data_IF_609333139756
#
_entry.id   IF_609333139756
#
_cell.length_a   1.000
_cell.length_b   1.000
_cell.length_c   1.000
_cell.angle_alpha   90.00
_cell.angle_beta   90.00
_cell.angle_gamma   90.00
#
_symmetry.space_group_name_H-M   'P 1'
#
loop_
_entity.id
_entity.type
_entity.pdbx_description
1 polymer ?
#
# COMPACT_ATOMS: atom_id res chain seq x y z
N UNK A 1 58.65 -27.09 -42.28
CA UNK A 1 58.97 -25.49 -42.17
C UNK A 1 58.20 -24.60 -42.84
N UNK A 2 57.10 -23.88 -42.14
CA UNK A 2 57.06 -22.72 -42.17
C UNK A 2 56.78 -21.37 -43.19
N UNK A 3 55.88 -21.00 -43.37
CA UNK A 3 55.57 -19.85 -43.38
C UNK A 3 54.42 -19.09 -42.53
N UNK A 4 55.15 -18.07 -42.10
CA UNK A 4 54.41 -17.59 -40.89
C UNK A 4 53.92 -15.83 -41.72
N UNK A 5 52.91 -15.11 -41.35
CA UNK A 5 52.46 -13.91 -42.30
C UNK A 5 51.23 -13.55 -42.74
N UNK A 6 50.37 -13.34 -42.38
CA UNK A 6 50.00 -11.72 -41.45
C UNK A 6 48.70 -12.07 -41.63
N UNK A 7 47.77 -11.02 -41.10
CA UNK A 7 46.47 -10.05 -41.56
C UNK A 7 45.09 -10.40 -42.05
N UNK A 8 44.04 -10.50 -41.30
CA UNK A 8 43.12 -9.17 -41.73
C UNK A 8 42.05 -8.99 -40.13
N UNK A 9 42.13 -7.95 -39.98
CA UNK A 9 41.00 -7.20 -38.96
C UNK A 9 39.60 -7.61 -39.53
N UNK A 10 38.64 -8.23 -38.80
CA UNK A 10 37.15 -8.00 -39.12
C UNK A 10 36.65 -6.96 -38.18
N UNK A 11 36.50 -6.15 -37.96
CA UNK A 11 36.00 -5.19 -36.74
C UNK A 11 34.26 -5.25 -37.24
N UNK A 12 33.28 -5.18 -35.94
CA UNK A 12 32.37 -5.62 -36.12
C UNK A 12 31.25 -4.58 -37.07
N UNK A 13 30.22 -5.77 -37.44
CA UNK A 13 28.88 -4.84 -38.21
C UNK A 13 28.02 -4.63 -37.16
N UNK A 14 28.10 -3.31 -36.60
CA UNK A 14 26.66 -3.09 -35.83
C UNK A 14 25.82 -3.24 -36.72
N UNK A 15 25.04 -3.93 -36.11
CA UNK A 15 23.10 -3.38 -36.68
C UNK A 15 22.79 -2.48 -35.74
N UNK A 16 22.74 -1.68 -36.75
CA UNK A 16 21.87 -0.03 -35.93
C UNK A 16 20.38 -0.41 -36.06
N UNK A 17 20.40 -1.24 -34.69
CA UNK A 17 18.50 -1.26 -34.48
C UNK A 17 18.19 0.07 -34.57
N UNK A 18 17.69 0.70 -34.98
CA UNK A 18 17.01 1.59 -34.63
C UNK A 18 16.33 1.90 -33.35
N UNK A 19 15.68 3.10 -32.77
CA UNK A 19 14.96 2.81 -31.76
C UNK A 19 13.60 3.15 -32.08
N UNK A 20 12.94 1.99 -32.75
CA UNK A 20 11.92 1.67 -32.69
C UNK A 20 11.00 2.19 -30.76
N UNK A 21 10.05 2.80 -30.79
CA UNK A 21 9.44 2.59 -29.36
C UNK A 21 8.43 1.51 -29.83
N UNK A 22 8.61 0.08 -29.07
CA UNK A 22 7.81 -0.29 -29.64
C UNK A 22 6.30 -0.18 -29.19
N UNK A 23 5.41 0.19 -30.08
CA UNK A 23 4.18 0.66 -30.14
C UNK A 23 3.26 -0.78 -29.34
N UNK A 24 3.68 -1.89 -30.47
CA UNK A 24 2.48 -2.80 -30.08
C UNK A 24 2.90 -3.43 -28.70
N UNK A 25 4.03 -3.34 -27.63
CA UNK A 25 4.39 -3.78 -26.25
C UNK A 25 3.82 -3.08 -25.95
N UNK A 26 3.26 -1.22 -25.89
CA UNK A 26 2.43 -0.89 -25.10
C UNK A 26 0.76 -0.49 -25.84
N UNK A 27 0.89 -1.04 -26.73
CA UNK A 27 -0.96 -1.47 -26.87
C UNK A 27 -1.40 -2.62 -26.02
N UNK A 28 -0.55 -3.56 -26.04
CA UNK A 28 -0.63 -5.10 -25.18
C UNK A 28 -0.47 -4.57 -23.79
N UNK A 29 0.22 -3.88 -23.14
CA UNK A 29 0.04 -3.21 -21.85
C UNK A 29 -0.93 -2.11 -21.34
N UNK A 30 -1.62 -1.52 -22.72
CA UNK A 30 -2.54 -0.61 -21.84
C UNK A 30 -4.08 -1.83 -22.16
N UNK A 31 -4.11 -2.47 -22.64
CA UNK A 31 -5.00 -3.49 -22.79
C UNK A 31 -5.31 -4.71 -21.93
N UNK A 32 -4.34 -4.65 -20.93
CA UNK A 32 -3.91 -6.04 -19.67
C UNK A 32 -4.49 -4.32 -18.79
N UNK A 33 -4.36 -3.53 -18.78
CA UNK A 33 -4.84 -2.20 -17.39
C UNK A 33 -6.25 -1.72 -17.78
N UNK A 34 -7.00 -2.03 -19.19
CA UNK A 34 -8.32 -1.70 -19.04
C UNK A 34 -9.09 -2.97 -18.38
N UNK A 35 -8.61 -4.39 -18.95
CA UNK A 35 -9.22 -5.47 -18.60
C UNK A 35 -9.16 -5.78 -16.76
N UNK A 36 -7.91 -5.43 -16.42
CA UNK A 36 -7.34 -5.62 -15.09
C UNK A 36 -8.26 -4.37 -14.16
N UNK A 37 -8.83 -3.31 -14.92
CA UNK A 37 -9.67 -2.03 -13.92
C UNK A 37 -11.49 -2.56 -14.17
N UNK A 38 -11.51 -3.44 -15.46
CA UNK A 38 -13.13 -4.03 -15.33
C UNK A 38 -13.40 -4.99 -14.41
N UNK A 39 -12.38 -5.45 -14.19
CA UNK A 39 -12.21 -7.29 -12.64
C UNK A 39 -12.39 -6.21 -11.58
N UNK A 40 -11.59 -5.26 -11.30
CA UNK A 40 -11.31 -4.63 -10.17
C UNK A 40 -12.62 -3.70 -9.39
N UNK A 41 -13.89 -4.54 -9.77
CA UNK A 41 -14.74 -3.63 -8.85
C UNK A 41 -14.46 -3.68 -7.37
N UNK A 42 -13.64 -2.87 -6.80
CA UNK A 42 -13.47 -2.38 -5.04
C UNK A 42 -14.72 -2.27 -4.74
N UNK A 43 -14.99 -3.14 -3.85
CA UNK A 43 -15.86 -3.64 -2.90
C UNK A 43 -15.40 -2.13 -1.73
N UNK A 44 -16.99 -1.79 -1.98
CA UNK A 44 -16.71 -0.40 -0.56
C UNK A 44 -16.43 -1.02 0.70
N UNK A 45 -15.63 -0.18 0.92
CA UNK A 45 -14.93 -0.59 2.47
C UNK A 45 -15.75 -0.61 3.62
N UNK A 46 -16.20 -1.90 4.91
CA UNK A 46 -17.07 -1.48 5.36
C UNK A 46 -16.90 -0.40 6.36
N UNK A 47 -16.10 0.78 6.21
CA UNK A 47 -15.84 2.27 6.47
C UNK A 47 -16.75 2.62 6.92
N UNK A 48 -17.28 2.76 8.15
CA UNK A 48 -18.08 3.55 8.81
C UNK A 48 -17.76 4.83 9.06
N UNK A 49 -17.08 5.97 8.53
CA UNK A 49 -16.96 7.18 8.54
C UNK A 49 -18.25 8.15 9.72
N UNK A 50 -18.27 7.35 10.69
CA UNK A 50 -19.16 8.22 11.75
C UNK A 50 -18.56 9.54 11.97
N UNK A 51 -17.51 9.80 11.89
CA UNK A 51 -16.57 11.05 12.33
C UNK A 51 -15.76 11.27 13.65
N UNK A 52 -15.64 9.00 13.82
CA UNK A 52 -14.28 9.29 14.68
C UNK A 52 -13.26 9.97 14.56
N UNK A 53 -12.10 9.89 15.50
CA UNK A 53 -10.75 10.57 15.01
C UNK A 53 -9.71 9.46 15.81
N UNK A 54 -9.03 10.09 15.47
CA UNK A 54 -7.31 9.03 16.05
C UNK A 54 -6.61 9.96 16.37
N UNK A 55 -5.94 10.40 17.85
CA UNK A 55 -5.11 10.97 18.07
C UNK A 55 -3.73 11.11 17.28
N UNK A 56 -3.55 12.22 17.27
CA UNK A 56 -2.09 12.87 16.37
C UNK A 56 -1.13 13.47 17.33
N UNK A 57 -1.05 13.19 19.03
CA UNK A 57 -0.08 13.71 19.43
C UNK A 57 1.05 12.86 19.33
N UNK A 58 1.16 11.82 18.92
CA UNK A 58 2.28 10.57 18.62
C UNK A 58 2.12 10.18 17.38
N UNK A 59 3.30 10.00 16.81
CA UNK A 59 3.26 9.62 15.37
C UNK A 59 2.45 7.93 15.47
N UNK A 60 1.29 7.83 14.75
CA UNK A 60 0.47 6.57 14.51
C UNK A 60 0.81 5.67 13.05
N UNK A 61 1.12 4.78 13.00
CA UNK A 61 0.69 4.19 11.86
C UNK A 61 -0.68 3.92 11.46
N UNK A 62 -1.03 4.11 9.78
CA UNK A 62 -1.77 3.57 9.36
C UNK A 62 -2.25 2.11 9.89
N UNK A 63 -3.54 2.20 10.39
CA UNK A 63 -4.08 0.50 10.50
C UNK A 63 -4.90 0.54 11.65
N UNK A 64 -5.29 -0.37 11.98
CA UNK A 64 -6.17 -0.54 13.06
C UNK A 64 -6.04 -0.88 14.77
N UNK A 65 -6.89 0.06 15.08
CA UNK A 65 -6.91 0.19 16.40
C UNK A 65 -8.27 0.24 17.27
N UNK A 66 -7.81 -0.76 18.24
CA UNK A 66 -9.27 -1.09 19.59
C UNK A 66 -9.65 0.47 20.43
N UNK A 67 -11.04 0.46 20.46
CA UNK A 67 -11.67 1.46 21.22
C UNK A 67 -10.91 1.39 22.51
N UNK A 68 -10.53 0.48 23.17
CA UNK A 68 -10.24 0.24 24.39
C UNK A 68 -8.35 0.77 24.49
N UNK A 69 -7.34 1.24 23.33
CA UNK A 69 -6.35 1.54 23.83
C UNK A 69 -6.10 2.82 24.32
N UNK A 70 -5.00 2.61 24.60
CA UNK A 70 -4.24 3.53 25.27
C UNK A 70 -2.32 3.59 25.11
N UNK A 71 -2.12 5.03 24.88
CA UNK A 71 -0.53 5.28 24.80
C UNK A 71 -0.17 4.78 26.33
N UNK A 72 0.85 4.09 25.97
CA UNK A 72 1.56 3.74 26.93
C UNK A 72 2.43 4.45 27.84
N UNK A 73 2.43 5.53 27.69
CA UNK A 73 3.03 7.06 28.61
C UNK A 73 1.88 7.65 29.35
N UNK A 74 0.56 7.20 29.17
CA UNK A 74 -0.58 7.78 29.31
C UNK A 74 -1.02 8.75 29.21
N UNK A 75 -0.98 9.64 27.68
CA UNK A 75 -1.26 10.22 27.09
C UNK A 75 -2.87 10.46 26.40
N UNK A 76 -3.54 9.33 26.87
CA UNK A 76 -4.85 9.09 26.80
C UNK A 76 -5.45 7.85 25.70
N UNK A 77 -6.16 7.79 25.11
CA UNK A 77 -7.01 7.01 24.38
C UNK A 77 -6.47 6.93 22.83
N UNK A 78 -6.01 6.31 22.03
CA UNK A 78 -6.00 6.55 20.61
C UNK A 78 -6.90 7.15 19.75
N UNK A 79 -7.68 6.33 20.18
CA UNK A 79 -9.66 7.33 19.59
C UNK A 79 -10.06 8.03 20.35
N UNK A 80 -9.98 9.32 19.94
CA UNK A 80 -10.30 10.59 20.64
C UNK A 80 -11.44 11.12 20.16
N UNK A 81 -12.54 10.75 19.48
CA UNK A 81 -13.65 10.97 18.70
C UNK A 81 -14.57 10.10 18.75
N UNK A 82 -15.82 9.68 19.12
CA UNK A 82 -16.88 8.62 19.01
C UNK A 82 -16.34 7.47 19.30
N UNK A 83 -15.43 7.02 20.12
CA UNK A 83 -14.92 5.53 20.85
C UNK A 83 -15.39 4.88 21.48
N UNK A 84 -15.86 3.46 20.95
CA UNK A 84 -16.76 2.59 21.78
C UNK A 84 -15.48 1.92 22.32
N UNK A 85 -15.28 1.39 23.24
CA UNK A 85 -14.38 0.30 23.68
C UNK A 85 -14.07 -0.71 22.94
N UNK A 86 -15.71 -1.32 22.54
CA UNK A 86 -15.14 -2.74 21.90
C UNK A 86 -15.21 -2.65 20.36
N UNK A 87 -15.07 -1.44 20.01
CA UNK A 87 -14.93 -1.38 18.19
C UNK A 87 -13.28 -1.27 17.69
N UNK A 88 -13.22 -1.82 16.53
CA UNK A 88 -12.40 -1.33 15.69
C UNK A 88 -12.53 -0.16 14.97
N UNK A 89 -11.41 0.67 15.03
CA UNK A 89 -11.05 2.07 14.24
C UNK A 89 -9.86 1.60 13.07
N UNK A 90 -10.27 1.83 12.08
CA UNK A 90 -8.75 2.45 10.91
C UNK A 90 -8.50 3.80 11.32
N UNK A 91 -7.22 3.82 11.44
CA UNK A 91 -6.65 5.26 11.67
C UNK A 91 -6.08 5.81 10.33
N UNK A 92 -5.91 7.06 9.83
CA UNK A 92 -5.64 7.48 9.22
C UNK A 92 -4.16 8.32 9.38
N UNK A 93 -3.25 8.31 9.22
CA UNK A 93 -2.20 9.29 10.09
C UNK A 93 -2.55 11.03 9.62
N UNK A 94 -3.45 11.01 9.22
CA UNK A 94 -4.18 12.47 9.48
C UNK A 94 -4.85 12.65 10.71
N UNK A 95 -6.00 11.56 11.40
CA UNK A 95 -6.20 11.56 12.30
C UNK A 95 -7.79 11.24 11.75
N UNK A 96 -8.02 11.23 10.65
CA UNK A 96 -9.49 10.61 10.40
C UNK A 96 -9.52 9.27 10.73
N UNK A 97 -10.56 8.45 10.84
CA UNK A 97 -11.17 7.19 10.86
C UNK A 97 -12.34 6.78 10.41
N UNK A 98 -12.45 5.02 10.38
CA UNK A 98 -13.12 4.50 10.17
C UNK A 98 -13.40 3.98 11.05
N UNK A 99 -14.75 3.36 11.48
CA UNK A 99 -15.26 2.36 12.79
C UNK A 99 -15.97 0.96 11.40
N UNK A 100 -15.21 0.16 12.52
CA UNK A 100 -15.78 -1.07 11.79
C UNK A 100 -16.59 -1.72 12.49
N UNK A 101 -17.31 -1.43 13.89
CA UNK A 101 -17.33 -2.30 14.50
C UNK A 101 -17.34 -3.08 15.49
N UNK A 102 -17.65 -3.91 16.38
CA UNK A 102 -17.02 -4.71 17.24
C UNK A 102 -16.60 -5.79 16.72
N UNK A 103 -15.54 -6.11 17.48
CA UNK A 103 -14.54 -7.36 17.13
C UNK A 103 -13.94 -8.13 18.40
N UNK A 104 -13.43 -9.40 18.61
CA UNK A 104 -13.72 -9.97 19.53
C UNK A 104 -12.45 -9.58 20.67
N UNK A 105 -11.07 -9.51 19.87
CA UNK A 105 -10.17 -8.88 20.76
C UNK A 105 -10.11 -7.58 21.64
N UNK A 106 -10.96 -6.58 21.26
CA UNK A 106 -11.18 -5.05 21.63
C UNK A 106 -11.93 -4.59 23.22
N UNK A 107 -11.92 -4.30 23.47
CA UNK A 107 -12.08 -4.15 24.83
C UNK A 107 -11.47 -5.64 26.19
N UNK A 108 -10.32 -6.56 25.57
CA UNK A 108 -9.89 -6.79 26.24
C UNK A 108 -8.15 -6.57 26.44
N UNK A 109 -7.67 -7.18 27.45
CA UNK A 109 -5.71 -6.97 27.51
C UNK A 109 -5.18 -7.18 26.33
N UNK A 110 -5.66 -8.13 24.97
CA UNK A 110 -4.83 -8.74 23.81
C UNK A 110 -5.59 -7.89 23.07
N UNK A 111 -5.54 -6.73 22.98
CA UNK A 111 -6.47 -5.40 22.21
C UNK A 111 -5.12 -5.38 21.01
N UNK A 112 -5.63 -5.45 19.98
CA UNK A 112 -4.68 -4.72 18.83
C UNK A 112 -4.25 -3.07 19.05
N UNK A 113 -3.66 -2.67 20.14
CA UNK A 113 -3.26 -0.99 20.20
C UNK A 113 -1.76 -0.53 19.70
N UNK A 114 -1.33 -1.21 18.42
CA UNK A 114 0.00 -1.16 18.20
C UNK A 114 1.15 -1.64 18.61
#
# INVERSE_FOLDING_TARGET
MRFILVAALLAPLASAAVAGVDIEARVEAVAQVEERSELLTLDKRACVANGCKCSTLHPLKQGQYCGNCVWSNGDGYIITAKRVNNHVYECSPSGSCCDYGVASDCGSGTARCG
#
